data_IF_900383671133
#
_entry.id   IF_900383671133
#
_cell.length_a   1.000
_cell.length_b   1.000
_cell.length_c   1.000
_cell.angle_alpha   90.00
_cell.angle_beta   90.00
_cell.angle_gamma   90.00
#
_symmetry.space_group_name_H-M   'P 1'
#
loop_
_entity.id
_entity.type
_entity.pdbx_description
1 polymer ?
#
# COMPACT_ATOMS: atom_id res chain seq x y z
N UNK A 1 13.59 8.70 -1.29
CA UNK A 1 14.36 6.73 -0.45
C UNK A 1 14.25 5.87 -1.36
N UNK A 2 15.15 4.69 -1.02
CA UNK A 2 15.32 3.65 -1.99
C UNK A 2 15.18 2.52 -1.59
N UNK A 3 14.54 2.20 -2.84
CA UNK A 3 13.81 0.94 -2.05
C UNK A 3 14.71 -0.48 -1.98
N UNK A 4 15.09 -1.00 -0.73
CA UNK A 4 15.19 -2.31 -0.47
C UNK A 4 15.15 -3.49 -1.24
N UNK A 5 15.06 -4.11 -2.06
CA UNK A 5 14.85 -5.34 -2.59
C UNK A 5 14.60 -6.75 -1.76
N UNK A 6 15.79 -6.29 -0.86
CA UNK A 6 15.94 -7.54 0.27
C UNK A 6 14.59 -7.74 1.20
N UNK A 7 13.91 -6.70 1.50
CA UNK A 7 12.90 -6.32 2.34
C UNK A 7 11.80 -6.25 1.83
N UNK A 8 11.62 -6.33 0.58
CA UNK A 8 10.50 -5.63 -0.48
C UNK A 8 9.29 -6.43 -0.17
N UNK A 9 9.06 -7.39 -0.07
CA UNK A 9 7.73 -8.23 0.73
C UNK A 9 7.39 -7.85 1.50
N UNK A 10 8.11 -7.68 2.71
CA UNK A 10 7.93 -7.35 4.08
C UNK A 10 7.63 -5.67 4.16
N UNK A 11 8.14 -4.94 2.80
CA UNK A 11 7.91 -3.04 3.32
C UNK A 11 7.09 -2.85 2.76
N UNK A 12 5.99 -4.06 1.50
CA UNK A 12 5.03 -4.01 0.83
C UNK A 12 3.58 -3.91 2.23
N UNK A 13 3.93 -5.00 2.26
CA UNK A 13 2.93 -5.88 3.41
C UNK A 13 2.87 -5.31 4.31
N UNK A 14 3.82 -4.07 5.55
CA UNK A 14 3.49 -3.33 6.19
C UNK A 14 2.92 -2.15 5.42
N UNK A 15 3.18 -1.37 4.24
CA UNK A 15 2.87 -0.62 3.81
C UNK A 15 1.04 -0.74 2.99
N UNK A 16 1.00 -1.77 2.87
CA UNK A 16 -0.55 -2.47 2.57
C UNK A 16 -1.20 -2.03 3.92
N UNK A 17 -1.04 -2.40 4.81
CA UNK A 17 -1.70 -2.44 6.15
C UNK A 17 -1.54 -0.93 6.46
N UNK A 18 -0.71 -0.01 6.30
CA UNK A 18 -1.03 1.20 6.68
C UNK A 18 -2.11 2.21 5.40
N UNK A 19 -1.67 2.03 4.86
CA UNK A 19 -2.72 2.11 3.56
C UNK A 19 -4.52 2.04 4.01
N UNK A 20 -4.54 0.71 4.33
CA UNK A 20 -5.94 0.33 4.32
C UNK A 20 -6.22 1.16 5.88
N UNK A 21 -5.68 1.20 6.65
CA UNK A 21 -5.90 1.99 7.56
C UNK A 21 -6.13 3.52 7.81
N UNK A 22 -5.16 4.08 6.65
CA UNK A 22 -5.45 5.57 6.42
C UNK A 22 -6.89 5.56 5.66
N UNK A 23 -6.91 4.76 4.58
CA UNK A 23 -7.97 4.50 3.65
C UNK A 23 -9.24 4.83 4.33
N UNK A 24 -9.42 3.47 5.82
CA UNK A 24 -10.62 3.39 6.65
C UNK A 24 -11.13 4.63 7.30
N UNK A 25 -9.45 5.65 7.74
CA UNK A 25 -10.11 6.65 8.80
C UNK A 25 -10.18 8.00 7.64
N UNK A 26 -10.25 8.06 6.49
CA UNK A 26 -10.13 9.02 5.40
C UNK A 26 -11.36 8.55 4.63
N UNK A 27 -11.62 7.52 4.15
CA UNK A 27 -12.89 7.35 3.08
C UNK A 27 -14.02 6.34 4.12
N UNK A 28 -13.80 5.85 5.15
CA UNK A 28 -14.63 5.13 5.57
C UNK A 28 -14.49 3.51 5.71
N UNK A 29 -15.12 3.00 5.62
CA UNK A 29 -14.77 1.35 6.08
C UNK A 29 -14.83 0.22 5.28
N UNK A 30 -16.25 1.03 4.09
CA UNK A 30 -16.63 0.13 2.84
C UNK A 30 -15.21 0.38 1.88
N UNK A 31 -15.10 1.90 1.51
CA UNK A 31 -14.11 1.85 0.65
C UNK A 31 -12.49 1.15 1.18
N UNK A 32 -11.92 0.80 2.52
CA UNK A 32 -11.36 0.14 3.13
C UNK A 32 -11.39 -1.16 2.52
N UNK A 33 -12.23 -1.98 3.10
CA UNK A 33 -12.78 -3.15 2.22
C UNK A 33 -12.54 -3.34 0.79
N UNK A 34 -13.01 -2.51 0.39
CA UNK A 34 -12.85 -2.74 -0.95
C UNK A 34 -11.55 -2.91 -1.90
N UNK A 35 -10.68 -2.01 -1.16
CA UNK A 35 -9.38 -1.57 -1.44
C UNK A 35 -8.23 -3.00 -0.75
N UNK A 36 -9.09 -3.35 0.56
CA UNK A 36 -8.64 -4.12 0.95
C UNK A 36 -8.58 -5.85 -0.11
N UNK A 37 -9.52 -5.71 -0.84
CA UNK A 37 -10.00 -6.86 -1.39
C UNK A 37 -9.05 -7.01 -2.98
N UNK A 38 -9.13 -5.62 -3.54
CA UNK A 38 -8.33 -5.36 -4.63
C UNK A 38 -6.85 -5.64 -4.31
N UNK A 39 -6.04 -5.14 -3.32
CA UNK A 39 -4.90 -5.44 -2.70
C UNK A 39 -4.38 -7.22 -2.48
N UNK A 40 -5.42 -7.89 -1.85
CA UNK A 40 -5.49 -9.10 -1.76
C UNK A 40 -5.06 -9.74 -3.38
N UNK A 41 -5.86 -9.73 -4.37
CA UNK A 41 -6.12 -10.47 -5.39
C UNK A 41 -5.40 -9.97 -6.19
N UNK A 42 -4.47 -8.44 -6.09
CA UNK A 42 -3.93 -8.06 -7.15
C UNK A 42 -2.59 -7.51 -6.54
N UNK A 43 -1.47 -8.70 -6.00
CA UNK A 43 -0.27 -8.47 -5.87
C UNK A 43 0.67 -7.26 -6.49
N UNK A 44 0.64 -7.05 -7.72
CA UNK A 44 1.03 -6.29 -8.80
C UNK A 44 0.43 -4.64 -8.71
N UNK A 45 -0.55 -4.46 -8.17
CA UNK A 45 -1.02 -3.39 -7.83
C UNK A 45 -0.62 -3.43 -6.50
N UNK A 46 -0.45 -3.75 -5.63
CA UNK A 46 0.35 -3.68 -4.17
C UNK A 46 1.34 -2.98 -4.32
N UNK A 47 2.40 -3.96 -5.00
CA UNK A 47 3.66 -3.12 -5.28
C UNK A 47 3.74 -1.89 -6.15
N UNK A 48 3.04 -1.93 -7.50
CA UNK A 48 3.28 -0.28 -7.65
C UNK A 48 2.76 0.77 -7.16
N UNK A 49 1.68 0.84 -6.29
CA UNK A 49 1.30 1.85 -5.83
C UNK A 49 2.08 2.24 -4.15
N UNK A 50 2.60 1.11 -3.99
CA UNK A 50 3.96 1.33 -2.82
C UNK A 50 5.25 1.97 -3.39
N UNK A 51 5.60 1.65 -5.24
CA UNK A 51 6.60 2.32 -5.28
C UNK A 51 5.93 3.82 -5.73
N UNK A 52 4.85 4.24 -5.87
CA UNK A 52 4.61 5.29 -6.49
C UNK A 52 4.17 6.39 -4.91
N UNK A 53 3.60 6.13 -3.69
CA UNK A 53 4.00 6.45 -2.73
C UNK A 53 5.74 6.79 -2.09
N UNK A 54 6.25 5.74 -2.72
CA UNK A 54 7.85 6.23 -2.18
C UNK A 54 8.32 7.11 -2.98
N UNK A 55 8.01 7.42 -4.37
CA UNK A 55 8.23 8.23 -5.34
C UNK A 55 7.64 9.79 -4.97
N UNK A 56 6.36 9.52 -4.60
CA UNK A 56 5.91 10.82 -3.95
C UNK A 56 6.43 11.18 -2.89
N UNK A 57 7.04 10.41 -1.78
CA UNK A 57 7.53 10.76 -0.68
C UNK A 57 8.87 11.49 -0.28
N UNK A 58 9.24 12.24 -1.67
CA UNK A 58 10.45 12.53 -2.16
C UNK A 58 10.44 14.05 -2.53
N UNK A 59 10.90 15.27 -1.57
CA UNK A 59 11.22 16.07 -1.38
C UNK A 59 11.93 16.95 -2.62
#
# INVERSE_FOLDING_TARGET
MEINYSTLEADVAAWVKAHIAATRDICGPDEAYAVAVTLEAEPWTALQWYVEDMRASRP
#
